data_IF_309459604584
#
_entry.id   IF_309459604584
#
_cell.length_a   1.000
_cell.length_b   1.000
_cell.length_c   1.000
_cell.angle_alpha   90.00
_cell.angle_beta   90.00
_cell.angle_gamma   90.00
#
_symmetry.space_group_name_H-M   'P 1'
#
loop_
_entity.id
_entity.type
_entity.pdbx_description
1 polymer ?
#
# COMPACT_ATOMS: atom_id res chain seq x y z
N UNK A 1 24.18 9.97 0.47
CA UNK A 1 24.34 11.48 1.54
C UNK A 1 23.31 12.36 1.35
N UNK A 2 22.21 12.19 2.19
CA UNK A 2 21.09 12.62 2.86
C UNK A 2 21.30 14.60 2.14
N UNK A 3 21.13 15.33 0.98
CA UNK A 3 21.12 16.99 1.29
C UNK A 3 20.91 17.14 2.62
N UNK A 4 21.31 18.10 2.93
CA UNK A 4 21.08 19.22 4.38
C UNK A 4 19.62 19.32 4.27
N UNK A 5 18.88 19.71 2.85
CA UNK A 5 17.61 20.26 2.66
C UNK A 5 16.60 19.58 3.24
N UNK A 6 16.65 18.00 2.55
CA UNK A 6 15.81 17.15 2.93
C UNK A 6 16.21 16.85 4.69
N UNK A 7 17.27 17.07 5.67
CA UNK A 7 16.88 16.65 6.79
C UNK A 7 16.26 18.34 7.60
N UNK A 8 16.31 19.18 7.37
CA UNK A 8 15.37 20.80 7.71
C UNK A 8 14.04 20.30 6.26
N UNK A 9 13.87 19.72 5.65
CA UNK A 9 12.30 19.24 5.67
C UNK A 9 11.66 18.39 6.46
N UNK A 10 12.63 16.92 7.19
CA UNK A 10 12.28 16.15 8.20
C UNK A 10 11.48 16.76 9.24
N UNK A 11 12.60 17.63 9.82
CA UNK A 11 12.54 17.96 10.96
C UNK A 11 11.24 19.09 11.07
N UNK A 12 10.72 19.99 10.32
CA UNK A 12 10.07 20.96 9.98
C UNK A 12 8.84 20.13 9.61
N UNK A 13 8.33 19.00 8.50
CA UNK A 13 7.91 17.92 9.06
C UNK A 13 7.31 17.14 10.32
N UNK A 14 8.02 16.97 11.10
CA UNK A 14 7.72 16.83 12.54
C UNK A 14 7.21 17.71 13.22
N UNK A 15 7.68 18.82 13.71
CA UNK A 15 7.47 20.14 14.01
C UNK A 15 5.64 20.25 13.54
N UNK A 16 5.36 19.65 12.17
CA UNK A 16 4.10 20.11 11.89
C UNK A 16 3.69 19.10 12.08
N UNK A 17 3.96 17.74 12.32
CA UNK A 17 3.28 16.57 12.69
C UNK A 17 2.91 16.72 14.43
N UNK A 18 3.68 17.47 15.40
CA UNK A 18 3.40 18.27 16.58
C UNK A 18 2.54 19.49 16.84
N UNK A 19 1.95 20.35 15.54
CA UNK A 19 1.44 21.58 15.55
C UNK A 19 0.15 20.89 14.64
N UNK A 20 -0.46 19.99 13.74
CA UNK A 20 -1.76 20.01 12.80
C UNK A 20 -2.83 19.45 13.76
N UNK A 21 -2.53 19.24 14.98
CA UNK A 21 -3.72 18.87 15.91
C UNK A 21 -3.71 20.39 17.22
N UNK A 22 -4.71 21.50 16.83
CA UNK A 22 -4.72 22.20 17.60
C UNK A 22 -5.39 22.18 19.02
N UNK A 23 -3.98 22.86 19.76
CA UNK A 23 -4.67 22.79 21.31
C UNK A 23 -5.93 23.65 21.13
N UNK A 24 -7.30 23.25 20.70
CA UNK A 24 -8.82 23.82 20.95
C UNK A 24 -8.54 24.80 22.40
N UNK A 25 -8.46 26.00 22.50
CA UNK A 25 -8.25 26.52 23.69
C UNK A 25 -9.56 26.91 23.71
N UNK A 26 -11.14 26.03 24.35
CA UNK A 26 -11.96 26.11 24.83
C UNK A 26 -12.16 25.41 26.25
N UNK A 27 -12.61 26.62 27.32
CA UNK A 27 -12.51 26.13 28.65
C UNK A 27 -13.41 25.66 29.06
N UNK A 28 -13.60 23.85 28.89
CA UNK A 28 -14.14 23.38 29.85
C UNK A 28 -14.03 21.76 29.83
N UNK A 29 -13.24 21.15 31.22
CA UNK A 29 -13.13 19.75 31.20
C UNK A 29 -12.60 18.92 30.45
N UNK A 30 -11.45 18.08 31.25
CA UNK A 30 -10.73 17.33 31.03
C UNK A 30 -9.27 17.49 29.54
N UNK A 31 -8.05 17.44 29.92
CA UNK A 31 -6.78 17.48 29.40
C UNK A 31 -7.07 16.19 28.30
N UNK A 32 -7.46 16.03 27.53
CA UNK A 32 -6.88 14.93 26.34
C UNK A 32 -5.99 15.02 25.89
N UNK A 33 -5.06 13.79 26.59
CA UNK A 33 -3.85 13.86 25.79
C UNK A 33 -3.54 13.07 24.23
N UNK A 34 -2.49 13.10 23.69
CA UNK A 34 -2.37 12.30 22.70
C UNK A 34 -2.68 11.10 22.41
N UNK A 35 -2.49 10.12 23.12
CA UNK A 35 -2.34 8.81 23.87
C UNK A 35 -4.59 8.61 24.08
N UNK A 36 -5.13 9.50 24.43
CA UNK A 36 -6.71 9.41 24.80
C UNK A 36 -7.37 9.69 23.01
N UNK A 37 -6.71 9.91 22.32
CA UNK A 37 -7.20 10.16 21.06
C UNK A 37 -6.89 8.50 19.99
N UNK A 38 -5.53 8.05 20.26
CA UNK A 38 -5.41 6.73 20.28
C UNK A 38 -6.06 5.59 20.51
N UNK A 39 -6.05 5.35 21.97
CA UNK A 39 -6.86 4.59 22.20
C UNK A 39 -8.00 4.17 21.90
N UNK A 40 -8.88 4.83 21.16
CA UNK A 40 -10.02 4.25 20.11
C UNK A 40 -9.55 3.31 19.08
N UNK A 41 -8.61 3.48 18.36
CA UNK A 41 -7.86 2.83 17.36
C UNK A 41 -7.71 1.51 17.29
N UNK A 42 -8.00 0.64 16.15
CA UNK A 42 -7.75 -0.26 15.97
C UNK A 42 -6.37 -0.65 16.19
N UNK A 43 -5.97 -2.21 15.81
CA UNK A 43 -5.03 -3.03 15.58
C UNK A 43 -4.40 -2.75 13.76
N UNK A 44 -3.60 -1.90 13.99
CA UNK A 44 -2.75 -1.39 12.57
C UNK A 44 -3.06 -2.80 11.38
N UNK A 45 -3.50 -2.43 10.28
CA UNK A 45 -3.08 -3.70 9.27
C UNK A 45 -2.19 -2.99 8.20
N UNK A 46 -1.22 -4.13 7.57
CA UNK A 46 -0.44 -4.07 6.43
C UNK A 46 -1.13 -4.15 5.19
N UNK A 47 -1.21 -3.02 4.24
CA UNK A 47 -1.60 -3.10 3.27
C UNK A 47 -0.44 -3.08 1.97
N UNK A 48 -0.12 -4.19 1.23
CA UNK A 48 0.65 -4.37 -0.09
C UNK A 48 -0.30 -3.65 -0.81
N UNK A 49 0.65 -2.71 -2.37
CA UNK A 49 -0.30 -2.25 -3.16
C UNK A 49 0.77 -2.10 -4.43
N UNK A 50 0.45 -3.33 -5.12
CA UNK A 50 1.37 -3.27 -6.46
C UNK A 50 1.03 -2.48 -7.82
N UNK A 51 1.73 -2.06 -8.69
CA UNK A 51 1.85 -1.50 -9.41
C UNK A 51 1.93 0.37 -8.51
N UNK A 52 1.69 0.26 -7.59
CA UNK A 52 1.56 1.69 -6.51
C UNK A 52 2.18 2.91 -7.41
N UNK A 53 3.26 2.98 -8.60
CA UNK A 53 3.66 4.00 -9.38
C UNK A 53 2.53 4.75 -10.37
N UNK A 54 1.33 3.40 -10.81
CA UNK A 54 0.42 4.29 -11.27
C UNK A 54 -0.81 5.20 -11.35
N UNK A 55 -1.80 5.50 -12.05
CA UNK A 55 -2.45 6.67 -11.86
C UNK A 55 -3.19 6.03 -10.91
N UNK A 56 -4.08 4.85 -11.35
CA UNK A 56 -5.22 4.19 -10.09
C UNK A 56 -4.74 4.32 -9.21
N UNK A 57 -3.44 3.70 -8.55
CA UNK A 57 -2.99 3.33 -7.44
C UNK A 57 -2.62 4.32 -6.70
N UNK A 58 -2.48 5.56 -7.58
CA UNK A 58 -1.81 7.00 -6.74
C UNK A 58 -2.99 7.35 -6.18
N UNK A 59 -4.60 7.16 -6.66
CA UNK A 59 -5.87 7.76 -6.24
C UNK A 59 -6.30 6.74 -5.07
N UNK A 60 -5.92 5.72 -5.48
CA UNK A 60 -6.27 4.67 -4.54
C UNK A 60 -5.49 5.12 -2.79
N UNK A 61 -3.96 5.25 -3.03
CA UNK A 61 -2.96 5.71 -1.70
C UNK A 61 -3.90 6.52 -0.85
N UNK A 62 -3.92 7.77 -1.44
CA UNK A 62 -5.04 8.53 -0.71
C UNK A 62 -5.92 8.33 -0.21
N UNK A 63 -6.86 7.59 -0.43
CA UNK A 63 -8.47 7.41 0.09
C UNK A 63 -7.64 5.51 1.34
N UNK A 64 -6.99 5.11 0.62
CA UNK A 64 -6.44 4.67 2.36
C UNK A 64 -6.04 5.15 2.93
N UNK A 65 -5.19 6.05 2.73
CA UNK A 65 -4.33 7.03 4.03
C UNK A 65 -5.66 7.63 4.54
N UNK A 66 -6.10 8.30 4.04
CA UNK A 66 -7.54 9.04 4.48
C UNK A 66 -8.51 8.38 5.69
N UNK A 67 -8.21 7.07 5.48
CA UNK A 67 -9.37 6.12 6.18
C UNK A 67 -10.74 5.79 5.68
N UNK A 68 -11.21 6.26 4.23
CA UNK A 68 -12.17 6.15 3.36
C UNK A 68 -12.64 4.78 3.58
N UNK A 69 -11.43 3.99 3.03
CA UNK A 69 -11.95 2.51 3.24
C UNK A 69 -11.89 1.31 4.18
N UNK A 70 -11.17 1.72 5.15
CA UNK A 70 -11.29 0.90 6.32
C UNK A 70 -12.07 1.40 7.64
N UNK A 71 -12.07 2.57 7.46
CA UNK A 71 -12.60 3.80 8.70
C UNK A 71 -11.76 4.41 9.45
N UNK A 72 -12.50 5.02 10.27
CA UNK A 72 -11.50 6.66 10.93
C UNK A 72 -10.66 6.60 12.17
N UNK A 73 -10.84 5.26 12.44
CA UNK A 73 -10.58 4.44 14.08
C UNK A 73 -9.76 2.99 13.73
N UNK A 74 -8.95 2.85 12.05
CA UNK A 74 -8.42 2.00 11.41
C UNK A 74 -6.71 2.30 11.19
N UNK A 75 -5.97 2.22 11.62
CA UNK A 75 -4.68 2.79 11.12
C UNK A 75 -3.73 1.64 10.56
N UNK A 76 -3.36 2.50 9.32
CA UNK A 76 -2.58 1.43 8.25
C UNK A 76 -1.31 1.94 7.66
N UNK A 77 -0.15 0.60 7.37
CA UNK A 77 1.34 0.54 6.68
C UNK A 77 0.71 0.16 5.57
N UNK A 78 1.52 1.34 4.57
CA UNK A 78 1.30 0.91 3.15
C UNK A 78 2.47 0.14 2.84
N UNK A 79 2.48 -0.75 2.16
CA UNK A 79 3.63 -1.39 1.76
C UNK A 79 3.47 -1.36 -0.24
N UNK A 80 4.37 -0.34 -0.53
CA UNK A 80 4.41 -0.29 -2.10
C UNK A 80 5.21 -1.25 -2.93
N UNK A 81 4.96 -2.11 -3.79
CA UNK A 81 5.68 -2.56 -4.54
C UNK A 81 5.85 -1.73 -6.29
N UNK A 82 6.90 -1.84 -6.59
CA UNK A 82 6.79 -0.65 -7.71
C UNK A 82 7.72 -1.95 -9.01
N UNK A 83 8.76 -1.64 -9.71
CA UNK A 83 9.16 -2.26 -10.55
C UNK A 83 10.70 -1.06 -10.69
N UNK A 84 11.71 -1.76 -11.17
CA UNK A 84 12.97 -0.96 -11.26
C UNK A 84 12.70 0.12 -12.59
N UNK A 85 11.94 0.32 -13.54
CA UNK A 85 11.81 1.53 -13.99
C UNK A 85 10.48 2.52 -13.68
N UNK A 86 9.92 1.99 -12.42
CA UNK A 86 9.24 2.89 -11.95
C UNK A 86 9.57 3.59 -10.79
N UNK A 87 11.05 3.16 -10.04
CA UNK A 87 11.28 3.06 -9.00
C UNK A 87 11.26 5.18 -8.32
N UNK A 88 11.82 5.60 -9.05
CA UNK A 88 11.39 6.99 -9.13
C UNK A 88 10.31 7.62 -8.86
N UNK A 89 9.30 7.02 -9.57
CA UNK A 89 8.25 7.75 -9.79
C UNK A 89 7.43 7.31 -8.25
N UNK A 90 7.68 6.04 -8.22
CA UNK A 90 7.05 5.58 -6.54
C UNK A 90 7.83 6.37 -5.37
N UNK A 91 8.91 6.70 -5.44
CA UNK A 91 9.73 7.50 -4.45
C UNK A 91 8.73 8.81 -4.22
N UNK A 92 8.52 9.59 -5.32
CA UNK A 92 7.44 10.49 -5.15
C UNK A 92 6.15 10.31 -4.80
N UNK A 93 5.60 8.99 -5.25
CA UNK A 93 4.19 9.05 -4.27
C UNK A 93 4.24 8.49 -2.95
N UNK A 94 5.62 8.03 -2.52
CA UNK A 94 5.99 8.62 -1.10
C UNK A 94 5.92 9.13 -0.50
N UNK A 95 6.60 10.14 -0.76
CA UNK A 95 7.14 11.43 -0.81
C UNK A 95 5.75 12.36 -0.17
N UNK A 96 4.71 12.35 -1.76
CA UNK A 96 3.67 13.25 -1.30
C UNK A 96 2.62 12.35 -0.23
N UNK A 97 2.46 11.18 0.13
CA UNK A 97 1.83 10.36 1.38
C UNK A 97 2.31 10.60 2.68
N UNK A 98 3.92 10.97 2.63
CA UNK A 98 4.60 11.48 3.83
C UNK A 98 4.19 12.86 3.98
N UNK A 99 3.75 13.60 3.15
CA UNK A 99 3.68 14.87 3.57
C UNK A 99 1.67 15.10 3.28
N UNK A 100 1.35 14.38 3.44
CA UNK A 100 -0.18 14.65 3.21
C UNK A 100 -0.66 14.23 4.71
N UNK A 101 0.07 14.30 6.06
CA UNK A 101 -0.18 14.33 6.74
C UNK A 101 -1.49 13.08 7.59
N UNK A 102 -1.62 12.52 7.40
CA UNK A 102 -2.83 11.53 7.48
C UNK A 102 -2.48 11.07 8.88
N UNK A 103 -3.13 10.67 10.00
CA UNK A 103 -3.04 10.30 10.62
C UNK A 103 -3.27 8.61 11.25
N UNK A 104 -4.06 8.51 10.37
CA UNK A 104 -4.05 6.71 10.19
C UNK A 104 -3.16 5.93 9.31
N UNK A 105 -2.08 6.78 8.69
CA UNK A 105 -1.05 6.50 7.93
C UNK A 105 0.08 6.22 8.81
N UNK A 106 0.54 5.54 9.26
CA UNK A 106 1.65 5.19 10.25
C UNK A 106 2.99 5.04 9.98
N UNK A 107 2.91 4.42 8.16
CA UNK A 107 4.48 4.16 7.88
C UNK A 107 4.30 3.67 6.22
N UNK A 108 4.69 3.87 5.79
CA UNK A 108 4.66 4.12 4.13
C UNK A 108 5.97 2.79 3.41
N UNK A 109 6.32 1.81 3.18
CA UNK A 109 7.51 1.36 2.60
C UNK A 109 7.29 1.32 1.20
N UNK A 110 8.65 1.38 0.27
CA UNK A 110 8.39 1.24 -1.11
C UNK A 110 9.97 -0.15 -1.41
N UNK A 111 9.44 -0.95 -1.98
CA UNK A 111 10.08 -1.98 -2.48
C UNK A 111 10.11 -2.36 -4.31
N UNK A 112 11.17 -3.00 -4.90
CA UNK A 112 10.63 -3.67 -6.14
C UNK A 112 10.31 -5.48 -5.58
N UNK A 113 11.14 -5.79 -4.66
CA UNK A 113 11.14 -7.29 -4.59
C UNK A 113 9.74 -7.98 -3.97
N UNK A 114 8.73 -8.26 -4.71
CA UNK A 114 7.90 -9.25 -3.98
C UNK A 114 7.71 -9.85 -2.38
N UNK A 115 8.85 -10.31 -2.19
CA UNK A 115 9.37 -10.75 -0.58
C UNK A 115 9.56 -10.40 0.29
N UNK A 116 9.54 -8.94 0.09
CA UNK A 116 9.98 -8.22 0.91
C UNK A 116 8.89 -7.21 1.00
N UNK A 117 7.96 -6.70 0.04
CA UNK A 117 7.23 -6.18 0.04
C UNK A 117 5.79 -6.69 0.68
N UNK A 118 5.73 -7.77 0.35
CA UNK A 118 4.38 -8.49 0.59
C UNK A 118 4.78 -8.83 2.57
N UNK A 119 5.42 -8.96 2.64
CA UNK A 119 6.09 -9.25 4.15
C UNK A 119 5.06 -9.10 4.98
N UNK A 120 4.31 -9.91 5.85
CA UNK A 120 3.33 -10.09 6.39
C UNK A 120 1.61 -8.89 5.91
N UNK A 121 1.82 -8.86 4.87
CA UNK A 121 0.72 -8.01 3.93
C UNK A 121 -0.38 -9.08 4.71
N UNK A 122 -1.22 -8.27 5.46
CA UNK A 122 -2.94 -8.56 5.83
C UNK A 122 -4.45 -8.17 4.13
N UNK A 123 -3.80 -7.54 3.45
CA UNK A 123 -4.28 -7.06 2.00
C UNK A 123 -3.35 -6.79 1.54
N UNK A 124 -4.17 -7.20 -0.07
CA UNK A 124 -2.62 -7.50 -1.19
C UNK A 124 -3.86 -6.69 -2.44
N UNK A 125 -3.28 -5.72 -2.86
CA UNK A 125 -4.18 -5.04 -3.75
C UNK A 125 -3.07 -4.65 -5.02
N UNK A 126 -3.66 -5.50 -5.96
CA UNK A 126 -2.15 -5.88 -7.28
C UNK A 126 -2.96 -5.57 -8.39
N UNK A 127 -2.58 -4.09 -8.69
CA UNK A 127 -2.97 -3.12 -9.53
C UNK A 127 -2.07 -3.29 -10.82
N UNK A 128 -0.64 -3.80 -10.08
CA UNK A 128 0.54 -3.54 -11.72
C UNK A 128 0.09 -4.87 -12.30
N UNK A 129 -0.25 -4.32 -13.54
CA UNK A 129 0.13 -5.77 -14.68
C UNK A 129 0.83 -4.44 -16.30
N UNK A 130 1.01 -5.61 -16.93
CA UNK A 130 1.54 -4.89 -18.25
C UNK A 130 0.85 -4.49 -18.63
N UNK A 131 0.80 -3.60 -19.29
CA UNK A 131 -1.07 -2.82 -20.59
C UNK A 131 -0.11 -3.71 -22.09
N UNK A 132 -1.04 -3.46 -22.45
CA UNK A 132 -1.06 -3.94 -23.69
C UNK A 132 -0.21 -3.21 -24.95
N UNK A 133 0.66 -3.45 -25.65
CA UNK A 133 1.33 -2.95 -26.54
C UNK A 133 1.14 -3.13 -28.06
N UNK A 134 1.26 -1.65 -29.06
CA UNK A 134 1.30 -2.42 -30.14
C UNK A 134 1.88 -3.75 -30.81
N UNK A 135 0.60 -4.10 -31.67
CA UNK A 135 1.16 -5.52 -32.37
C UNK A 135 1.38 -7.14 -31.01
N UNK A 136 0.98 -6.74 -30.07
CA UNK A 136 0.75 -7.92 -29.13
C UNK A 136 -0.19 -8.47 -29.23
N UNK A 137 0.07 -9.78 -29.09
CA UNK A 137 -1.22 -10.92 -29.37
C UNK A 137 -1.64 -11.44 -27.95
N UNK A 138 -3.26 -11.75 -27.85
CA UNK A 138 -3.96 -11.68 -26.89
C UNK A 138 -2.85 -13.03 -25.68
N UNK A 139 -2.16 -13.73 -26.86
CA UNK A 139 -1.41 -14.77 -25.45
C UNK A 139 -0.46 -14.41 -25.18
N UNK A 140 0.44 -13.28 -25.70
CA UNK A 140 1.95 -12.65 -24.90
C UNK A 140 1.15 -12.20 -24.17
N UNK A 141 0.32 -10.96 -24.19
CA UNK A 141 -0.01 -10.53 -22.70
C UNK A 141 -0.63 -11.14 -21.31
N UNK A 142 -1.08 -12.69 -21.95
CA UNK A 142 -1.43 -13.37 -20.97
C UNK A 142 -0.53 -14.02 -19.95
N UNK A 143 0.49 -14.79 -20.70
CA UNK A 143 1.83 -15.26 -19.92
C UNK A 143 2.76 -14.19 -19.77
N UNK A 144 3.14 -12.98 -20.29
CA UNK A 144 3.36 -11.93 -19.32
C UNK A 144 3.11 -11.56 -18.28
N UNK A 145 1.92 -11.13 -17.94
CA UNK A 145 0.93 -11.29 -16.78
C UNK A 145 0.79 -12.27 -16.23
N UNK A 146 1.08 -13.70 -16.84
CA UNK A 146 0.67 -14.72 -15.94
C UNK A 146 2.08 -15.30 -15.01
N UNK A 147 3.18 -14.58 -15.50
CA UNK A 147 4.47 -14.74 -14.87
C UNK A 147 4.39 -13.64 -13.94
N UNK A 148 4.68 -12.56 -13.71
CA UNK A 148 3.78 -11.38 -12.70
C UNK A 148 3.28 -12.00 -11.56
N UNK A 149 1.99 -12.80 -11.90
CA UNK A 149 0.66 -13.06 -11.10
C UNK A 149 1.35 -14.41 -10.16
N UNK A 150 1.84 -15.16 -11.17
CA UNK A 150 2.66 -16.49 -10.19
C UNK A 150 4.15 -16.24 -9.16
N UNK A 151 4.41 -14.94 -9.99
CA UNK A 151 5.89 -14.65 -8.81
C UNK A 151 4.91 -14.37 -7.57
N UNK A 152 4.01 -12.85 -8.04
CA UNK A 152 3.64 -12.28 -6.91
C UNK A 152 2.97 -13.34 -5.83
N UNK A 153 1.81 -14.95 -6.63
CA UNK A 153 1.25 -15.35 -5.68
C UNK A 153 2.00 -16.55 -4.69
N UNK A 154 3.38 -16.73 -5.40
CA UNK A 154 4.35 -17.51 -4.67
C UNK A 154 4.84 -16.38 -3.39
N UNK A 155 5.39 -15.27 -3.92
CA UNK A 155 5.73 -14.46 -2.67
C UNK A 155 4.33 -14.39 -1.30
N UNK A 156 3.68 -14.18 -1.70
CA UNK A 156 2.55 -14.06 -1.20
C UNK A 156 2.01 -15.08 0.26
N UNK A 157 2.38 -16.07 -0.91
CA UNK A 157 1.84 -17.76 -0.35
C UNK A 157 3.80 -17.76 0.81
N UNK A 158 4.71 -16.96 0.42
CA UNK A 158 5.76 -17.09 1.96
C UNK A 158 5.90 -16.41 2.80
N UNK A 159 5.54 -15.26 2.56
CA UNK A 159 5.88 -14.19 3.64
C UNK A 159 4.71 -13.51 3.96
N UNK A 160 3.40 -13.28 3.50
CA UNK A 160 1.88 -12.54 3.80
C UNK A 160 1.25 -13.63 4.97
N UNK A 161 0.32 -12.63 5.55
CA UNK A 161 -0.72 -13.36 6.46
C UNK A 161 -1.09 -14.86 5.76
N UNK A 162 -1.43 -15.73 6.73
CA UNK A 162 -1.49 -16.94 6.12
C UNK A 162 -3.50 -16.32 5.62
N UNK A 163 -3.91 -15.28 6.34
CA UNK A 163 -5.46 -14.73 5.90
C UNK A 163 -5.40 -13.96 5.00
N UNK A 164 -4.47 -13.44 4.65
CA UNK A 164 -4.54 -12.00 3.48
C UNK A 164 -5.66 -12.46 2.81
N UNK A 165 -5.89 -11.01 1.72
CA UNK A 165 -7.51 -10.62 1.46
C UNK A 165 -6.63 -9.82 0.20
N UNK A 166 -6.15 -10.72 -1.24
CA UNK A 166 -5.81 -10.59 -2.32
C UNK A 166 -7.13 -10.12 -3.25
N UNK A 167 -6.87 -8.74 -3.75
CA UNK A 167 -7.31 -8.21 -5.13
C UNK A 167 -7.27 -7.88 -5.98
N UNK A 168 -7.32 -8.43 -7.15
CA UNK A 168 -6.55 -8.10 -8.74
C UNK A 168 -7.64 -7.44 -9.19
N UNK A 169 -6.51 -6.08 -9.81
CA UNK A 169 -7.37 -5.39 -10.80
C UNK A 169 -6.36 -5.70 -12.17
N UNK A 170 -5.35 -5.68 -11.94
CA UNK A 170 -4.39 -5.81 -13.37
C UNK A 170 -5.21 -6.87 -14.19
N UNK A 171 -5.06 -6.60 -15.55
CA UNK A 171 -6.11 -7.17 -16.28
C UNK A 171 -4.76 -8.18 -17.26
N UNK A 172 -5.51 -9.42 -17.56
CA UNK A 172 -6.85 -9.53 -17.48
C UNK A 172 -7.04 -10.31 -15.99
N UNK A 173 -8.17 -9.72 -15.16
CA UNK A 173 -7.82 -10.01 -13.45
C UNK A 173 -8.56 -11.61 -13.31
N UNK A 174 -9.30 -11.72 -13.71
CA UNK A 174 -10.43 -13.34 -13.29
C UNK A 174 -8.72 -14.30 -13.49
N UNK A 175 -8.06 -14.19 -14.87
CA UNK A 175 -6.68 -15.26 -14.65
C UNK A 175 -5.71 -14.96 -14.21
N UNK A 176 -5.33 -13.64 -14.05
CA UNK A 176 -4.55 -13.39 -13.49
C UNK A 176 -4.60 -13.73 -11.79
N UNK A 177 -6.32 -13.79 -10.91
CA UNK A 177 -6.23 -14.28 -9.55
C UNK A 177 -6.07 -15.57 -9.35
N UNK A 178 -6.84 -16.37 -10.82
CA UNK A 178 -6.94 -17.77 -10.80
C UNK A 178 -5.23 -18.31 -11.04
N UNK A 179 -4.44 -17.45 -11.53
CA UNK A 179 -2.31 -17.78 -11.44
C UNK A 179 -2.09 -17.39 -10.17
N UNK A 180 -2.05 -16.11 -10.02
CA UNK A 180 -2.02 -15.79 -8.52
C UNK A 180 -2.50 -16.96 -7.08
N UNK A 181 -3.61 -17.20 -7.43
CA UNK A 181 -4.09 -18.23 -6.09
C UNK A 181 -3.67 -19.82 -6.38
N UNK A 182 -3.38 -20.43 -7.62
CA UNK A 182 -2.95 -21.68 -8.02
C UNK A 182 -1.34 -21.58 -7.62
N UNK A 183 -0.92 -20.66 -7.00
CA UNK A 183 0.57 -20.02 -6.65
C UNK A 183 0.84 -19.65 -5.48
N UNK A 184 0.13 -20.12 -4.65
CA UNK A 184 -0.36 -19.54 -3.14
C UNK A 184 -1.23 -20.36 -2.90
N UNK A 185 -0.82 -21.87 -2.73
CA UNK A 185 -1.72 -22.80 -1.97
C UNK A 185 -1.73 -23.07 -1.18
N UNK A 186 -1.09 -21.97 0.41
CA UNK A 186 -1.20 -21.46 1.63
C UNK A 186 -2.23 -20.49 1.92
N UNK A 187 -2.92 -19.91 1.12
CA UNK A 187 -3.55 -19.01 0.97
C UNK A 187 -5.12 -19.63 1.01
N UNK A 188 -6.00 -19.41 1.79
CA UNK A 188 -7.97 -19.94 0.87
C UNK A 188 -7.84 -19.15 -0.25
N UNK A 189 -8.67 -20.18 -0.66
CA UNK A 189 -8.83 -19.57 -2.62
C UNK A 189 -10.25 -18.75 -2.45
N UNK A 190 -10.50 -18.47 -1.30
CA UNK A 190 -12.08 -17.18 -0.94
C UNK A 190 -11.22 -16.12 -1.20
N UNK A 191 -10.04 -15.80 -0.40
CA UNK A 191 -9.30 -14.66 -0.31
C UNK A 191 -8.89 -14.13 -1.27
N UNK A 192 -9.06 -14.68 -3.13
CA UNK A 192 -8.89 -14.66 -3.91
C UNK A 192 -9.90 -13.64 -4.45
N UNK A 193 -9.74 -12.34 -4.90
CA UNK A 193 -10.74 -11.42 -5.58
C UNK A 193 -10.31 -10.74 -7.11
N UNK A 194 -11.26 -10.88 -7.70
CA UNK A 194 -11.01 -10.15 -9.30
C UNK A 194 -12.17 -9.44 -9.72
#
# INVERSE_FOLDING_TARGET
>A
MISRLQVCYYHLLLILKEAVVPACSLRSSRHFTREDKTKSWKKMINVAVSGAAGMIANHLLFKLASGEVFGPDQPIALKLLGSERSFGALEGVAMELEDSLYPLLREVSIGIDPYEVFQDAEWALLIGAKPRGPGMERADLLDINGQIFAEQGKALNAVASPNVKVMVVGNPCNTNALICMKNALKIPPKNFHA
#
